data_IF_855963811811
#
_entry.id   IF_855963811811
#
_cell.length_a   1.000
_cell.length_b   1.000
_cell.length_c   1.000
_cell.angle_alpha   90.00
_cell.angle_beta   90.00
_cell.angle_gamma   90.00
#
_symmetry.space_group_name_H-M   'P 1'
#
loop_
_entity.id
_entity.type
_entity.pdbx_description
1 polymer ?
#
# COMPACT_ATOMS: atom_id res chain seq x y z
N UNK A 1 56.38 26.71 -24.67
CA UNK A 1 56.18 26.75 -23.30
C UNK A 1 54.70 26.44 -23.27
N UNK A 2 54.45 25.41 -23.02
CA UNK A 2 52.51 24.70 -22.67
C UNK A 2 52.53 24.40 -21.07
N UNK A 3 51.56 26.09 -20.77
CA UNK A 3 51.20 25.61 -18.75
C UNK A 3 50.33 25.11 -19.24
N UNK A 4 49.96 23.44 -18.40
CA UNK A 4 49.10 22.90 -18.34
C UNK A 4 48.74 23.27 -16.90
N UNK A 5 47.42 23.16 -16.94
CA UNK A 5 46.48 24.19 -15.62
C UNK A 5 46.01 22.79 -15.10
N UNK A 6 46.12 22.32 -14.10
CA UNK A 6 45.78 20.90 -13.52
C UNK A 6 44.54 22.05 -12.83
N UNK A 7 43.25 21.09 -13.02
CA UNK A 7 41.89 21.61 -12.40
C UNK A 7 42.01 20.73 -11.36
N UNK A 8 42.17 21.17 -9.85
CA UNK A 8 41.88 20.04 -9.05
C UNK A 8 40.24 20.18 -8.68
N UNK A 9 39.58 19.39 -9.14
CA UNK A 9 37.69 19.41 -8.80
C UNK A 9 37.82 19.16 -7.11
N UNK A 10 38.13 19.46 -5.90
CA UNK A 10 37.71 19.11 -4.58
C UNK A 10 36.26 18.81 -4.42
N UNK A 11 35.80 17.79 -4.57
CA UNK A 11 34.49 16.78 -4.09
C UNK A 11 34.86 16.66 -2.70
N UNK A 12 33.69 17.79 -2.43
CA UNK A 12 32.74 17.87 -1.11
C UNK A 12 31.91 17.02 -0.68
N UNK A 13 32.61 15.97 -0.25
CA UNK A 13 31.66 14.62 0.74
C UNK A 13 30.76 15.32 2.13
N UNK A 14 29.75 15.66 1.60
CA UNK A 14 28.63 16.14 2.28
C UNK A 14 28.44 14.87 2.74
N UNK A 15 28.70 14.29 4.04
CA UNK A 15 28.47 13.66 4.92
C UNK A 15 27.11 14.04 5.91
N UNK A 16 26.03 14.34 5.63
CA UNK A 16 24.93 14.30 5.84
C UNK A 16 24.53 12.53 6.41
N UNK A 17 24.11 12.56 7.21
CA UNK A 17 23.53 11.50 7.77
C UNK A 17 22.54 11.64 7.00
N UNK A 18 21.66 10.40 5.81
CA UNK A 18 20.50 10.60 5.38
C UNK A 18 20.26 9.98 6.29
N UNK A 19 18.87 9.69 6.92
CA UNK A 19 18.18 8.56 8.02
C UNK A 19 18.03 7.37 6.98
N UNK A 20 18.09 6.19 6.83
CA UNK A 20 18.15 4.92 6.24
C UNK A 20 16.38 5.03 5.49
N UNK A 21 15.94 5.40 4.14
CA UNK A 21 14.75 5.67 3.64
C UNK A 21 14.13 3.95 4.11
N UNK A 22 13.15 3.87 4.96
CA UNK A 22 12.05 2.73 5.36
C UNK A 22 11.76 2.34 3.95
N UNK A 23 11.45 0.93 4.02
CA UNK A 23 10.85 0.50 3.01
C UNK A 23 9.57 1.07 2.41
N UNK A 24 8.77 1.48 3.12
CA UNK A 24 7.11 2.14 3.00
C UNK A 24 7.23 3.58 2.97
N UNK A 25 8.33 4.00 2.74
CA UNK A 25 8.48 5.16 1.98
C UNK A 25 9.12 5.13 0.98
N UNK A 26 10.07 3.98 0.65
CA UNK A 26 10.06 4.02 -0.78
C UNK A 26 9.21 3.37 -1.32
N UNK A 27 8.68 2.54 -1.05
CA UNK A 27 7.56 1.84 -1.70
C UNK A 27 6.37 2.75 -2.15
N UNK A 28 5.85 3.55 -1.57
CA UNK A 28 4.98 5.28 -1.27
C UNK A 28 5.27 6.06 -2.44
N UNK A 29 6.90 6.26 -2.62
CA UNK A 29 6.92 7.38 -3.42
C UNK A 29 7.42 6.99 -4.79
N UNK A 30 7.71 5.34 -4.88
CA UNK A 30 7.69 4.68 -6.26
C UNK A 30 6.16 4.55 -6.82
N UNK A 31 5.09 4.05 -5.78
CA UNK A 31 3.57 3.95 -6.02
C UNK A 31 3.35 5.58 -6.66
N UNK A 32 3.33 6.72 -6.04
CA UNK A 32 2.77 7.98 -6.19
C UNK A 32 3.55 8.55 -7.44
N UNK A 33 4.81 8.20 -8.27
CA UNK A 33 5.16 8.49 -9.13
C UNK A 33 5.12 7.35 -10.72
N UNK A 34 4.71 6.34 -10.38
CA UNK A 34 4.50 5.41 -11.14
C UNK A 34 3.83 4.50 -11.08
N UNK A 35 3.02 5.08 -10.23
CA UNK A 35 1.26 4.06 -10.09
C UNK A 35 1.34 2.67 -10.00
N UNK A 36 0.76 1.72 -10.03
CA UNK A 36 0.86 0.32 -9.92
C UNK A 36 1.30 -0.97 -11.11
N UNK A 37 1.99 -1.88 -10.25
CA UNK A 37 2.61 -2.94 -11.39
C UNK A 37 4.07 -2.49 -11.78
N UNK A 38 4.80 -1.15 -11.21
CA UNK A 38 5.77 -0.56 -11.48
C UNK A 38 6.92 -1.74 -10.78
N UNK A 39 8.22 -2.24 -11.19
CA UNK A 39 9.19 -2.68 -10.40
C UNK A 39 10.06 -1.63 -10.09
N UNK A 40 10.81 -1.86 -8.69
CA UNK A 40 11.78 -1.19 -8.03
C UNK A 40 12.17 -1.79 -7.26
N UNK A 41 13.55 -1.35 -6.77
CA UNK A 41 14.81 -2.13 -6.07
C UNK A 41 15.01 -1.78 -4.80
N UNK A 42 14.79 -2.07 -3.69
CA UNK A 42 15.21 -1.85 -2.45
C UNK A 42 15.97 -2.99 -1.60
N UNK A 43 16.97 -2.33 -1.10
CA UNK A 43 18.19 -3.19 -0.31
C UNK A 43 18.86 -4.31 -1.07
N UNK A 44 18.84 -3.95 -2.23
CA UNK A 44 18.79 -5.38 -3.40
C UNK A 44 17.87 -6.14 -3.72
N UNK A 45 16.83 -5.79 -3.20
CA UNK A 45 15.74 -7.20 -3.79
C UNK A 45 14.89 -5.97 -4.34
N UNK A 46 14.24 -7.24 -5.46
CA UNK A 46 13.13 -6.50 -6.36
C UNK A 46 11.72 -6.71 -6.18
N UNK A 47 11.08 -5.58 -5.86
CA UNK A 47 9.52 -5.29 -5.33
C UNK A 47 8.58 -4.58 -6.48
N UNK A 48 7.55 -4.88 -6.78
CA UNK A 48 6.51 -3.83 -6.97
C UNK A 48 5.65 -3.08 -6.22
N UNK A 49 5.56 -1.82 -6.74
CA UNK A 49 4.31 -0.99 -6.26
C UNK A 49 3.19 -1.42 -5.58
N UNK A 50 2.63 -2.53 -6.54
CA UNK A 50 1.57 -3.28 -5.85
C UNK A 50 0.99 -3.98 -4.72
N UNK A 51 -0.32 -3.37 -4.32
CA UNK A 51 -0.24 -3.92 -2.64
C UNK A 51 -0.89 -5.03 -2.98
N UNK A 52 -0.45 -5.42 -1.82
CA UNK A 52 -0.73 -6.91 -1.38
C UNK A 52 -2.30 -7.44 -1.93
N UNK A 53 -3.06 -6.85 -1.53
CA UNK A 53 -4.89 -6.78 -2.42
C UNK A 53 -5.22 -6.94 -3.54
N UNK A 54 -4.07 -6.42 -4.33
CA UNK A 54 -4.22 -5.60 -5.94
C UNK A 54 -3.51 -7.38 -6.37
N UNK A 55 -2.63 -7.87 -5.85
CA UNK A 55 -1.47 -9.08 -5.90
C UNK A 55 -2.65 -10.07 -6.22
N UNK A 56 -3.64 -10.46 -5.14
CA UNK A 56 -4.18 -11.00 -4.88
C UNK A 56 -5.67 -11.50 -5.68
N UNK A 57 -5.79 -9.90 -6.29
CA UNK A 57 -6.70 -9.54 -7.19
C UNK A 57 -6.54 -9.84 -8.80
N UNK A 58 -5.32 -10.06 -8.62
CA UNK A 58 -4.49 -10.82 -9.90
C UNK A 58 -4.71 -12.22 -10.12
N UNK A 59 -4.91 -12.72 -9.36
CA UNK A 59 -5.30 -14.63 -9.70
C UNK A 59 -6.73 -14.97 -10.51
N UNK A 60 -6.04 -15.97 -11.09
CA UNK A 60 -7.21 -16.82 -11.51
C UNK A 60 -8.70 -16.27 -11.52
N UNK A 61 -9.16 -15.29 -12.23
CA UNK A 61 -11.16 -14.91 -12.12
C UNK A 61 -11.68 -16.30 -12.00
N UNK A 62 -12.14 -17.10 -11.17
CA UNK A 62 -12.97 -17.83 -11.12
C UNK A 62 -13.37 -17.68 -9.52
N UNK A 63 -15.02 -18.85 -9.42
CA UNK A 63 -15.94 -18.74 -7.96
C UNK A 63 -14.73 -18.93 -6.78
N UNK A 64 -14.17 -19.89 -6.94
CA UNK A 64 -13.23 -20.03 -5.72
C UNK A 64 -12.04 -18.67 -4.83
N UNK A 65 -11.60 -18.12 -5.74
CA UNK A 65 -10.73 -16.91 -5.64
C UNK A 65 -11.96 -15.68 -5.41
N UNK A 66 -12.62 -15.67 -6.01
CA UNK A 66 -13.71 -14.41 -5.99
C UNK A 66 -14.18 -14.63 -4.47
N UNK A 67 -14.45 -15.55 -4.08
CA UNK A 67 -15.08 -16.39 -2.57
C UNK A 67 -14.38 -16.10 -1.51
N UNK A 68 -12.82 -16.69 -2.12
CA UNK A 68 -12.00 -16.43 -0.88
C UNK A 68 -11.72 -14.64 -0.87
N UNK A 69 -11.54 -13.77 -1.92
CA UNK A 69 -11.03 -12.67 -1.08
C UNK A 69 -12.38 -12.08 -0.86
N UNK A 70 -13.24 -11.88 -1.40
CA UNK A 70 -14.47 -11.30 -0.90
C UNK A 70 -14.84 -12.19 0.74
N UNK A 71 -14.46 -13.18 1.26
CA UNK A 71 -14.41 -13.47 2.62
C UNK A 71 -13.06 -12.65 3.33
N UNK A 72 -12.03 -12.51 2.95
CA UNK A 72 -10.58 -11.87 3.29
C UNK A 72 -11.00 -10.53 3.60
N UNK A 73 -11.71 -9.53 2.75
CA UNK A 73 -12.48 -8.33 2.84
C UNK A 73 -12.96 -8.07 3.52
N UNK A 74 -14.06 -9.25 3.51
CA UNK A 74 -14.98 -8.99 4.99
C UNK A 74 -14.35 -9.00 6.45
N UNK A 75 -13.15 -10.09 6.82
CA UNK A 75 -12.86 -10.05 7.65
C UNK A 75 -11.94 -8.91 8.25
N UNK A 76 -11.18 -8.29 7.05
CA UNK A 76 -10.31 -7.51 7.25
C UNK A 76 -11.42 -5.99 7.52
N UNK A 77 -12.53 -5.80 7.33
CA UNK A 77 -13.44 -4.87 7.44
C UNK A 77 -14.08 -5.05 8.86
N UNK A 78 -14.14 -6.30 9.22
CA UNK A 78 -14.48 -6.61 11.14
C UNK A 78 -13.47 -5.91 11.94
N UNK A 79 -12.13 -5.91 11.20
CA UNK A 79 -11.19 -5.62 12.09
C UNK A 79 -11.30 -3.83 12.28
N UNK A 80 -11.40 -3.48 11.37
CA UNK A 80 -11.73 -2.02 11.28
C UNK A 80 -12.93 -1.14 12.26
N UNK A 81 -14.04 -2.08 11.99
CA UNK A 81 -14.81 -2.04 12.89
C UNK A 81 -14.78 -2.36 14.55
N UNK A 82 -13.85 -3.26 14.80
CA UNK A 82 -13.79 -2.98 16.48
C UNK A 82 -13.00 -1.95 16.82
N UNK A 83 -11.85 -0.98 15.73
CA UNK A 83 -11.32 0.03 16.34
C UNK A 83 -12.32 1.26 15.83
N UNK A 84 -13.68 1.25 15.35
CA UNK A 84 -14.22 2.46 15.07
C UNK A 84 -13.59 3.32 13.75
N UNK A 85 -12.73 2.40 12.65
CA UNK A 85 -12.27 2.88 11.52
C UNK A 85 -12.85 2.49 10.77
N UNK A 86 -14.31 1.91 10.65
CA UNK A 86 -14.64 1.19 9.27
C UNK A 86 -15.53 1.67 8.27
N UNK A 87 -14.97 2.56 7.13
CA UNK A 87 -15.27 3.86 6.62
C UNK A 87 -16.58 3.24 5.94
N UNK A 88 -17.41 3.92 5.51
CA UNK A 88 -19.21 3.65 5.58
C UNK A 88 -18.70 3.16 3.70
N UNK A 89 -17.66 3.31 3.12
CA UNK A 89 -17.83 3.57 1.71
C UNK A 89 -17.28 1.86 1.35
N UNK A 90 -16.38 0.96 2.53
CA UNK A 90 -16.19 -0.15 2.55
C UNK A 90 -17.37 -1.08 2.21
N UNK A 91 -18.47 -0.78 3.66
CA UNK A 91 -19.85 -1.63 3.08
C UNK A 91 -20.32 -1.23 1.72
N UNK A 92 -20.21 -0.39 1.21
CA UNK A 92 -20.51 -0.62 -0.23
C UNK A 92 -20.03 -1.25 -1.37
N UNK A 93 -19.05 -1.53 -0.95
CA UNK A 93 -18.24 -2.37 -1.64
C UNK A 93 -18.09 -3.40 -1.78
N UNK A 94 -18.14 -3.94 -0.15
CA UNK A 94 -18.28 -5.00 -0.02
C UNK A 94 -19.72 -6.07 -0.79
N UNK A 95 -20.87 -4.97 -0.51
CA UNK A 95 -22.28 -5.27 -1.08
C UNK A 95 -21.99 -5.56 -2.73
N UNK A 96 -21.53 -4.39 -2.93
CA UNK A 96 -20.82 -4.77 -4.58
C UNK A 96 -20.09 -5.43 -5.09
N UNK A 97 -19.62 -5.95 -4.21
CA UNK A 97 -18.76 -7.32 -4.91
C UNK A 97 -19.64 -8.58 -4.72
N UNK A 98 -20.05 -9.05 -3.78
CA UNK A 98 -21.09 -9.98 -3.14
C UNK A 98 -22.22 -9.61 -4.42
N UNK A 99 -22.67 -8.70 -4.98
CA UNK A 99 -23.43 -9.02 -6.38
C UNK A 99 -22.84 -9.09 -7.34
N UNK A 100 -21.69 -8.63 -7.42
CA UNK A 100 -20.70 -9.27 -8.77
C UNK A 100 -20.45 -11.17 -8.87
N UNK A 101 -20.09 -11.17 -7.56
CA UNK A 101 -19.97 -13.00 -7.31
C UNK A 101 -21.34 -13.41 -7.75
N UNK A 102 -22.73 -12.96 -7.28
CA UNK A 102 -23.48 -14.13 -7.67
C UNK A 102 -24.17 -13.88 -9.14
N UNK A 103 -23.56 -12.30 -9.57
CA UNK A 103 -23.84 -12.48 -11.06
C UNK A 103 -22.81 -13.52 -11.88
N UNK A 104 -21.73 -14.08 -11.25
CA UNK A 104 -20.39 -14.75 -11.53
C UNK A 104 -19.70 -13.80 -12.48
N UNK A 105 -19.67 -12.48 -12.46
CA UNK A 105 -18.52 -11.37 -12.56
C UNK A 105 -17.88 -11.27 -11.66
N UNK A 106 -16.73 -12.71 -12.00
CA UNK A 106 -15.43 -13.00 -10.85
C UNK A 106 -14.66 -11.87 -11.03
N UNK A 107 -13.90 -11.33 -11.97
CA UNK A 107 -12.62 -10.38 -12.22
C UNK A 107 -13.39 -9.33 -11.52
N UNK A 108 -14.63 -8.60 -11.87
CA UNK A 108 -14.90 -7.80 -10.89
C UNK A 108 -15.20 -7.57 -9.65
N UNK A 109 -15.82 -9.03 -9.30
CA UNK A 109 -16.34 -9.51 -7.61
C UNK A 109 -14.44 -9.18 -6.91
N UNK A 110 -13.41 -9.98 -7.45
CA UNK A 110 -12.32 -9.26 -7.27
C UNK A 110 -11.42 -8.38 -6.67
N UNK A 111 -11.57 -7.29 -7.75
CA UNK A 111 -10.72 -6.08 -8.01
C UNK A 111 -11.91 -5.04 -7.03
N UNK A 112 -12.86 -5.30 -6.89
CA UNK A 112 -13.95 -4.25 -5.89
C UNK A 112 -13.20 -4.71 -4.63
N UNK A 113 -13.39 -6.52 -4.43
CA UNK A 113 -12.89 -6.80 -2.70
C UNK A 113 -11.59 -6.52 -2.31
N UNK A 114 -10.50 -6.63 -3.38
CA UNK A 114 -8.96 -6.23 -3.13
C UNK A 114 -9.24 -4.57 -2.56
N UNK A 115 -10.36 -3.63 -2.96
CA UNK A 115 -10.56 -2.10 -2.73
C UNK A 115 -11.13 -2.39 -1.56
N UNK A 116 -12.12 -2.90 -1.26
CA UNK A 116 -12.74 -3.06 0.19
C UNK A 116 -11.58 -3.34 1.36
N UNK A 117 -10.61 -4.21 0.82
CA UNK A 117 -10.10 -4.87 1.62
C UNK A 117 -8.58 -3.96 2.07
N UNK A 118 -8.33 -3.39 1.06
CA UNK A 118 -7.43 -1.88 1.00
C UNK A 118 -7.80 -0.68 2.47
N UNK A 119 -9.48 -0.87 1.73
CA UNK A 119 -9.92 0.53 2.54
C UNK A 119 -9.99 0.19 4.31
N UNK A 120 -9.80 -1.13 4.41
CA UNK A 120 -10.41 -1.46 6.21
C UNK A 120 -8.77 -2.02 6.60
N UNK A 121 -7.87 -2.25 5.91
CA UNK A 121 -6.13 -2.08 6.35
C UNK A 121 -5.96 -0.54 6.56
N UNK A 122 -6.44 0.33 5.50
CA UNK A 122 -5.59 1.81 5.46
C UNK A 122 -6.66 2.61 7.06
N UNK A 123 -7.55 1.98 7.42
CA UNK A 123 -8.66 2.28 8.59
C UNK A 123 -7.89 1.96 9.96
N UNK A 124 -7.68 0.55 9.97
CA UNK A 124 -6.86 0.00 11.35
C UNK A 124 -5.07 0.86 10.95
N UNK A 125 -4.75 1.12 9.89
CA UNK A 125 -3.41 1.51 9.87
C UNK A 125 -3.41 3.07 10.68
N UNK A 126 -4.67 4.06 10.02
CA UNK A 126 -4.58 5.35 10.81
C UNK A 126 -5.15 5.22 12.10
N UNK A 127 -6.25 4.35 12.57
CA UNK A 127 -6.27 3.73 14.13
C UNK A 127 -5.02 4.10 14.53
N UNK A 128 -4.17 2.93 14.41
CA UNK A 128 -2.90 2.94 15.29
C UNK A 128 -2.07 4.04 14.78
N UNK A 129 -1.66 5.10 13.69
CA UNK A 129 -1.42 6.20 13.71
C UNK A 129 -1.42 7.32 14.70
N UNK A 130 -3.06 7.61 15.22
CA UNK A 130 -3.63 8.59 15.26
C UNK A 130 -3.35 8.18 17.05
N UNK A 131 -3.21 7.25 17.33
CA UNK A 131 -2.94 6.80 18.92
C UNK A 131 -1.62 6.77 19.19
N UNK A 132 -0.52 6.86 18.19
CA UNK A 132 0.72 7.35 18.20
C UNK A 132 1.07 8.86 18.47
N UNK A 133 0.46 9.79 17.64
CA UNK A 133 0.39 10.89 17.61
C UNK A 133 -0.45 11.84 18.55
N UNK A 134 -1.79 11.11 18.91
CA UNK A 134 -2.19 11.36 20.41
C UNK A 134 -1.36 11.54 21.61
N UNK A 135 -0.23 10.40 21.99
CA UNK A 135 0.37 10.07 22.89
C UNK A 135 1.43 11.18 22.95
N UNK A 136 2.13 11.67 21.73
CA UNK A 136 3.05 12.58 21.82
C UNK A 136 2.22 14.30 21.78
N UNK A 137 1.31 14.51 21.73
CA UNK A 137 0.20 15.45 21.65
C UNK A 137 0.05 16.27 22.78
N UNK A 138 -0.03 14.91 24.28
CA UNK A 138 -0.21 15.51 25.22
C UNK A 138 0.98 15.92 25.93
N UNK A 139 0.91 17.02 26.94
CA UNK A 139 2.34 17.75 27.23
C UNK A 139 1.85 16.68 28.79
N UNK A 140 2.81 16.27 29.59
CA UNK A 140 3.66 15.39 30.71
C UNK A 140 3.30 16.39 31.44
#
# INVERSE_FOLDING_TARGET
MNKTISLVAALMMISGSVAAQTFDEAFNAQRAMNGKGHSFTFEGKSYTTDHPEEVAAAAPANAANAKQLLADAKAQYAKALEVDFGWTLTKGLLSSANKALEAGEFRKSMEISARAQYHSRMGVAQYHQSQKEWLMAVPN
#
